data_IF_902427793662
#
_entry.id   IF_902427793662
#
_cell.length_a   1.000
_cell.length_b   1.000
_cell.length_c   1.000
_cell.angle_alpha   90.00
_cell.angle_beta   90.00
_cell.angle_gamma   90.00
#
_symmetry.space_group_name_H-M   'P 1'
#
loop_
_entity.id
_entity.type
_entity.pdbx_description
1 polymer ?
#
# COMPACT_ATOMS: atom_id res chain seq x y z
N UNK A 1 17.40 -10.70 -31.77
CA UNK A 1 16.54 -9.21 -31.50
C UNK A 1 15.85 -9.22 -30.09
N UNK A 2 16.77 -8.63 -28.99
CA UNK A 2 16.29 -8.31 -27.51
C UNK A 2 15.29 -7.22 -27.78
N UNK A 3 13.79 -6.97 -27.80
CA UNK A 3 13.30 -5.96 -27.57
C UNK A 3 13.71 -5.36 -26.72
N UNK A 4 13.90 -4.45 -25.80
CA UNK A 4 14.17 -3.98 -24.50
C UNK A 4 12.82 -3.34 -24.03
N UNK A 5 12.42 -4.35 -23.21
CA UNK A 5 11.38 -4.09 -22.36
C UNK A 5 10.91 -2.60 -21.75
N UNK A 6 10.70 -1.79 -21.78
CA UNK A 6 11.33 -0.69 -21.81
C UNK A 6 10.79 -0.29 -20.00
N UNK A 7 11.85 0.53 -19.38
CA UNK A 7 11.66 0.41 -17.64
C UNK A 7 10.19 1.34 -17.68
N UNK A 8 9.77 0.82 -16.19
CA UNK A 8 8.27 0.64 -16.04
C UNK A 8 8.50 2.11 -15.46
N UNK A 9 7.61 3.08 -16.46
CA UNK A 9 7.93 4.61 -15.67
C UNK A 9 7.02 4.50 -14.34
N UNK A 10 7.55 5.32 -13.95
CA UNK A 10 6.82 5.52 -12.62
C UNK A 10 5.83 6.69 -12.29
N UNK A 11 4.83 5.78 -12.45
CA UNK A 11 3.34 6.93 -12.76
C UNK A 11 3.21 7.91 -11.27
N UNK A 12 3.54 7.57 -10.24
CA UNK A 12 3.15 8.48 -9.26
C UNK A 12 3.68 7.68 -7.97
N UNK A 13 3.73 8.64 -6.63
CA UNK A 13 3.99 8.14 -5.34
C UNK A 13 3.23 8.47 -4.24
N UNK A 14 3.34 8.24 -3.46
CA UNK A 14 2.56 8.90 -2.33
C UNK A 14 3.50 8.47 -1.00
N UNK A 15 3.52 8.72 0.84
CA UNK A 15 3.97 7.96 1.57
C UNK A 15 2.92 8.68 2.72
N UNK A 16 2.24 7.65 3.25
CA UNK A 16 1.32 7.58 4.01
C UNK A 16 2.10 8.03 5.62
N UNK A 17 2.17 8.39 7.00
CA UNK A 17 2.31 8.59 8.38
C UNK A 17 1.60 7.63 8.32
N UNK A 18 1.96 6.31 9.13
CA UNK A 18 1.21 5.46 9.87
C UNK A 18 1.13 5.63 11.19
N UNK A 19 1.02 6.36 12.12
CA UNK A 19 1.23 7.57 13.36
C UNK A 19 -0.15 8.25 13.25
N UNK A 20 -0.59 8.63 11.99
CA UNK A 20 -1.91 9.01 12.02
C UNK A 20 -3.27 8.02 12.35
N UNK A 21 -2.75 6.43 12.11
CA UNK A 21 -4.17 5.21 12.31
C UNK A 21 -4.20 5.17 13.49
N UNK A 22 -5.44 5.08 14.28
CA UNK A 22 -6.22 4.94 15.14
C UNK A 22 -5.93 3.23 15.23
N UNK A 23 -5.56 2.51 16.12
CA UNK A 23 -5.78 1.12 16.57
C UNK A 23 -6.83 1.02 16.38
N UNK A 24 -7.22 -0.37 15.30
CA UNK A 24 -8.78 -1.63 15.04
C UNK A 24 -9.34 -0.74 14.29
N UNK A 25 -9.03 0.58 13.61
CA UNK A 25 -10.21 1.24 12.93
C UNK A 25 -9.50 1.46 11.41
N UNK A 26 -10.37 1.20 10.46
CA UNK A 26 -10.03 1.36 9.46
C UNK A 26 -10.06 2.82 9.01
N UNK A 27 -9.11 2.90 8.15
CA UNK A 27 -9.08 4.34 7.68
C UNK A 27 -8.84 4.81 6.15
N UNK A 28 -9.70 5.30 5.20
CA UNK A 28 -9.63 5.34 3.42
C UNK A 28 -8.75 6.39 3.30
N UNK A 29 -8.15 6.26 2.50
CA UNK A 29 -7.04 7.03 2.01
C UNK A 29 -7.37 7.74 0.51
N UNK A 30 -7.64 8.86 -0.24
CA UNK A 30 -7.33 9.17 -1.15
C UNK A 30 -6.24 9.91 -1.06
N UNK A 31 -5.28 9.45 -2.14
CA UNK A 31 -3.47 10.22 -2.12
C UNK A 31 -3.45 10.76 -3.94
N UNK A 32 -3.34 11.70 -3.81
CA UNK A 32 -3.04 12.51 -5.27
C UNK A 32 -1.91 11.59 -4.79
N UNK A 33 -1.40 11.41 -6.91
CA UNK A 33 -0.26 10.65 -7.05
C UNK A 33 0.83 12.25 -7.59
N UNK A 34 2.04 11.93 -6.36
CA UNK A 34 3.08 12.77 -7.09
C UNK A 34 3.96 12.27 -7.87
N UNK A 35 4.75 13.02 -9.03
CA UNK A 35 5.57 12.71 -9.83
C UNK A 35 7.10 12.26 -8.78
N UNK A 36 7.33 13.58 -8.18
CA UNK A 36 8.28 13.67 -7.11
C UNK A 36 7.97 13.84 -5.87
N UNK A 37 9.02 13.28 -4.70
CA UNK A 37 8.91 13.78 -3.43
C UNK A 37 9.00 14.65 -2.92
N UNK A 38 9.55 15.62 -4.30
CA UNK A 38 9.85 17.06 -4.15
C UNK A 38 8.66 18.03 -3.63
N UNK A 39 8.35 18.76 -2.56
CA UNK A 39 6.95 19.37 -2.44
C UNK A 39 6.86 20.56 -3.03
N UNK A 40 8.36 21.18 -3.62
CA UNK A 40 8.32 22.54 -4.60
C UNK A 40 8.42 22.17 -6.07
N UNK A 41 8.18 20.55 -6.61
CA UNK A 41 8.77 20.31 -8.04
C UNK A 41 7.38 20.59 -9.06
N UNK A 42 7.40 21.57 -9.90
CA UNK A 42 6.05 22.01 -10.49
C UNK A 42 5.78 20.78 -11.42
N UNK A 43 6.10 19.68 -11.75
CA UNK A 43 5.80 18.71 -12.18
C UNK A 43 4.43 18.23 -11.20
N UNK A 44 4.21 18.05 -9.81
CA UNK A 44 3.88 18.06 -8.91
C UNK A 44 2.02 18.94 -8.92
N UNK A 45 2.51 19.92 -9.56
CA UNK A 45 1.54 20.62 -9.89
C UNK A 45 0.06 20.24 -10.48
N UNK A 46 0.43 19.31 -11.48
CA UNK A 46 -0.22 18.60 -12.12
C UNK A 46 -1.00 17.58 -11.63
N UNK A 47 -2.52 17.51 -12.00
CA UNK A 47 -2.75 15.92 -11.49
C UNK A 47 -2.30 15.06 -12.22
N UNK A 48 -1.32 13.70 -11.41
CA UNK A 48 -1.35 12.58 -12.10
C UNK A 48 -2.19 11.26 -12.24
N UNK A 49 -3.26 11.23 -11.36
CA UNK A 49 -4.38 10.99 -10.86
C UNK A 49 -3.91 10.69 -9.35
N UNK A 50 -5.54 9.51 -8.76
CA UNK A 50 -5.28 9.31 -7.68
C UNK A 50 -5.68 7.97 -7.22
N UNK A 51 -5.17 7.88 -6.60
CA UNK A 51 -5.28 6.22 -5.82
C UNK A 51 -6.22 6.34 -4.07
N UNK A 52 -7.15 5.39 -4.06
CA UNK A 52 -7.64 4.87 -3.09
C UNK A 52 -7.31 4.13 -2.07
N UNK A 53 -6.97 3.72 -1.19
CA UNK A 53 -6.69 3.16 -0.34
C UNK A 53 -7.45 3.03 1.15
N UNK A 54 -7.28 1.83 1.81
CA UNK A 54 -7.63 1.62 3.16
C UNK A 54 -6.32 1.08 3.73
N UNK A 55 -6.21 1.92 4.73
CA UNK A 55 -5.18 1.38 5.78
C UNK A 55 -5.34 1.01 7.29
N UNK A 56 -5.33 -0.28 7.93
CA UNK A 56 -5.73 -0.71 9.40
C UNK A 56 -5.17 -1.37 10.02
N UNK A 57 -4.78 -0.55 10.71
CA UNK A 57 -3.54 -1.38 11.90
C UNK A 57 -4.25 -2.05 13.04
N UNK A 58 -3.93 -3.24 13.07
CA UNK A 58 -4.60 -3.88 14.23
C UNK A 58 -3.10 -4.03 15.40
N UNK A 59 -3.37 -3.83 16.79
CA UNK A 59 -2.50 -4.32 17.27
C UNK A 59 -2.62 -5.27 18.26
N UNK A 60 -1.67 -6.43 18.37
CA UNK A 60 -1.47 -7.27 19.28
C UNK A 60 -1.81 -7.19 20.15
N UNK A 61 -2.89 -7.61 21.02
CA UNK A 61 -2.90 -8.05 22.78
C UNK A 61 -1.99 -8.60 23.26
N UNK A 62 -1.73 -8.75 24.44
CA UNK A 62 -1.35 -9.52 25.84
C UNK A 62 -1.93 -10.54 25.76
N UNK A 63 -1.61 -11.49 24.86
CA UNK A 63 -2.26 -12.60 25.25
C UNK A 63 -3.34 -13.37 23.89
N UNK A 64 -3.16 -12.35 22.81
CA UNK A 64 -4.04 -12.83 21.53
C UNK A 64 -3.80 -14.00 21.04
N UNK A 65 -3.83 -15.27 21.13
CA UNK A 65 -3.62 -16.31 20.66
C UNK A 65 -3.96 -16.94 19.49
N UNK A 66 -4.69 -16.18 18.57
CA UNK A 66 -5.69 -15.97 17.42
C UNK A 66 -5.81 -14.79 16.65
N UNK A 67 -4.66 -14.45 15.52
CA UNK A 67 -4.60 -13.19 15.01
C UNK A 67 -5.61 -13.54 13.82
N UNK A 68 -7.17 -13.48 13.90
CA UNK A 68 -7.45 -13.77 12.90
C UNK A 68 -7.40 -12.75 11.54
N UNK A 69 -6.83 -13.06 11.06
CA UNK A 69 -6.70 -12.67 9.37
C UNK A 69 -8.10 -13.22 8.71
N UNK A 70 -9.35 -11.86 8.49
CA UNK A 70 -10.36 -12.14 7.82
C UNK A 70 -10.45 -12.55 6.67
N UNK A 71 -9.26 -12.77 6.18
CA UNK A 71 -9.27 -13.47 4.62
C UNK A 71 -8.84 -14.61 4.28
N UNK A 72 -9.09 -15.36 4.38
CA UNK A 72 -8.34 -16.95 4.75
C UNK A 72 -7.06 -17.42 3.64
N UNK A 73 -5.82 -16.56 3.28
CA UNK A 73 -4.44 -17.23 3.28
C UNK A 73 -3.40 -17.03 3.82
N UNK A 74 -3.42 -16.37 5.17
CA UNK A 74 -2.30 -16.90 6.01
C UNK A 74 -2.49 -16.66 7.46
N UNK A 75 -2.64 -17.85 7.72
CA UNK A 75 -2.72 -18.04 9.04
C UNK A 75 -1.70 -17.71 9.95
N UNK A 76 -1.28 -16.27 10.27
CA UNK A 76 -0.15 -16.23 10.99
C UNK A 76 -0.39 -16.57 12.08
N UNK A 77 0.06 -18.02 12.49
CA UNK A 77 -0.42 -18.90 13.72
C UNK A 77 0.12 -18.02 15.20
N UNK A 78 1.28 -17.42 14.76
CA UNK A 78 1.77 -16.71 16.06
C UNK A 78 2.67 -15.62 15.72
N UNK A 79 2.42 -14.66 16.54
CA UNK A 79 3.61 -13.48 16.18
C UNK A 79 5.18 -14.16 16.70
N UNK A 80 5.73 -14.15 15.84
CA UNK A 80 7.04 -14.36 15.69
C UNK A 80 8.04 -14.40 17.03
N UNK A 81 8.79 -14.63 17.25
CA UNK A 81 9.56 -14.55 18.69
C UNK A 81 10.44 -13.79 18.08
N UNK A 82 10.08 -12.57 19.16
CA UNK A 82 10.80 -11.33 18.77
C UNK A 82 10.00 -9.83 18.58
N UNK A 83 8.74 -10.28 18.31
CA UNK A 83 7.94 -9.61 18.66
C UNK A 83 7.82 -8.28 19.75
N UNK A 84 7.80 -7.21 19.93
CA UNK A 84 8.18 -6.56 21.11
C UNK A 84 6.91 -6.33 21.60
N UNK A 85 6.20 -6.14 22.94
CA UNK A 85 5.11 -5.68 23.40
C UNK A 85 4.78 -4.09 22.87
N UNK A 86 3.43 -4.14 21.93
CA UNK A 86 3.11 -3.37 20.79
C UNK A 86 3.67 -3.67 19.26
N UNK A 87 3.60 -4.75 18.91
CA UNK A 87 3.48 -5.13 17.80
C UNK A 87 1.80 -5.56 17.02
N UNK A 88 1.81 -5.31 15.46
CA UNK A 88 0.66 -5.64 15.71
C UNK A 88 0.57 -5.97 13.97
N UNK A 89 -0.65 -6.22 13.33
CA UNK A 89 -0.97 -6.45 11.93
C UNK A 89 -1.18 -4.86 11.25
N UNK A 90 -0.17 -4.66 10.00
CA UNK A 90 -0.82 -3.74 9.32
C UNK A 90 -1.41 -4.19 8.11
N UNK A 91 -3.15 -3.75 7.68
CA UNK A 91 -3.60 -4.34 6.36
C UNK A 91 -3.83 -3.16 5.69
N UNK A 92 -3.17 -3.59 3.89
CA UNK A 92 -3.49 -2.43 3.10
C UNK A 92 -4.45 -2.76 2.40
N UNK A 93 -5.46 -2.41 1.77
CA UNK A 93 -6.15 -2.77 1.16
C UNK A 93 -6.74 -1.33 0.24
N UNK A 94 -5.99 -2.25 -1.54
CA UNK A 94 -5.95 -0.90 -2.77
C UNK A 94 -6.92 -1.22 -3.25
N UNK A 95 -7.61 -0.33 -3.30
CA UNK A 95 -9.00 -0.41 -4.42
C UNK A 95 -8.77 -0.06 -5.37
N UNK A 96 -9.01 1.35 -6.20
CA UNK A 96 -8.70 1.84 -7.37
C UNK A 96 -7.88 2.84 -7.25
N UNK A 97 -7.56 3.47 -8.32
CA UNK A 97 -7.10 4.32 -8.89
C UNK A 97 -7.38 5.03 -10.47
N UNK A 98 -7.51 6.64 -10.03
CA UNK A 98 -8.74 7.07 -11.51
C UNK A 98 -7.67 8.27 -11.86
N UNK A 99 -7.79 8.69 -13.09
CA UNK A 99 -7.38 9.43 -14.49
C UNK A 99 -5.57 9.25 -14.58
N UNK A 100 -5.23 8.18 -13.94
CA UNK A 100 -3.95 7.36 -14.21
C UNK A 100 -3.35 7.98 -15.88
N UNK A 101 -2.03 8.93 -15.55
CA UNK A 101 -1.70 9.63 -16.74
C UNK A 101 -1.13 8.22 -18.05
N UNK A 102 -0.94 8.39 -18.84
CA UNK A 102 -0.44 7.82 -20.01
C UNK A 102 -2.07 7.24 -21.12
N UNK A 103 -1.38 7.77 -22.45
CA UNK A 103 -2.62 7.56 -23.47
C UNK A 103 -1.94 6.17 -24.33
N UNK A 104 -0.78 5.33 -24.58
CA UNK A 104 -1.13 3.95 -24.79
C UNK A 104 0.18 3.22 -23.91
N UNK A 105 -0.29 2.05 -23.60
CA UNK A 105 0.05 1.53 -22.78
C UNK A 105 0.17 1.44 -21.15
N UNK A 106 -0.94 1.98 -20.79
CA UNK A 106 -1.10 2.16 -19.57
C UNK A 106 -0.90 0.84 -18.75
N UNK A 107 -0.11 -0.10 -17.98
CA UNK A 107 -0.36 -0.85 -17.14
C UNK A 107 -0.25 -0.75 -16.20
N UNK A 108 -1.04 0.14 -15.19
CA UNK A 108 -1.18 0.37 -13.86
C UNK A 108 -0.74 -0.91 -12.92
N UNK A 109 0.04 -0.91 -12.03
CA UNK A 109 0.29 -1.56 -10.22
C UNK A 109 0.47 -1.06 -9.16
N UNK A 110 -0.04 -1.30 -8.28
CA UNK A 110 0.33 -0.55 -7.00
C UNK A 110 1.44 -1.31 -6.51
N UNK A 111 2.80 -0.81 -5.64
CA UNK A 111 3.69 -1.74 -5.03
C UNK A 111 3.97 -0.87 -3.70
N UNK A 112 3.42 -1.55 -2.75
CA UNK A 112 3.84 -1.06 -1.32
C UNK A 112 4.75 -1.67 -0.48
N UNK A 113 5.55 -0.52 0.17
CA UNK A 113 6.59 -0.45 0.33
C UNK A 113 6.66 -0.55 1.77
N UNK A 114 6.64 -1.36 3.07
CA UNK A 114 6.97 -1.18 4.34
C UNK A 114 8.15 -1.83 4.96
N UNK A 115 8.43 -1.23 5.64
CA UNK A 115 9.68 -1.93 6.47
C UNK A 115 11.03 -2.83 5.55
N UNK A 116 11.04 -2.65 4.38
CA UNK A 116 11.66 -3.17 3.41
C UNK A 116 11.11 -4.19 3.03
N UNK A 117 9.58 -4.62 3.72
CA UNK A 117 8.74 -5.76 2.50
C UNK A 117 7.92 -4.84 1.70
N UNK A 118 7.92 -5.45 0.16
CA UNK A 118 7.29 -5.22 -0.78
C UNK A 118 6.16 -5.97 -1.50
N UNK A 119 5.19 -5.74 -1.42
CA UNK A 119 4.21 -6.28 -1.65
C UNK A 119 3.27 -5.47 -3.42
N UNK A 120 3.27 -6.14 -4.46
CA UNK A 120 2.48 -5.44 -5.76
C UNK A 120 1.42 -6.11 -6.17
N UNK A 121 0.26 -5.24 -6.37
CA UNK A 121 -0.67 -5.58 -7.04
C UNK A 121 -0.67 -6.19 -8.61
N UNK A 122 -1.60 -7.21 -8.97
CA UNK A 122 -1.48 -7.11 -10.00
C UNK A 122 -1.68 -6.39 -11.05
N UNK A 123 -1.28 -6.68 -12.32
CA UNK A 123 -0.74 -5.56 -13.45
C UNK A 123 -2.28 -5.38 -14.15
N UNK A 124 -2.98 -4.03 -14.36
CA UNK A 124 -3.43 -4.16 -14.97
C UNK A 124 -3.87 -3.81 -16.44
N UNK A 125 -4.39 -4.37 -17.75
CA UNK A 125 -4.13 -3.41 -18.87
C UNK A 125 -4.49 -2.54 -19.37
N UNK A 126 -4.01 -1.95 -20.04
CA UNK A 126 -4.73 -0.40 -20.93
C UNK A 126 -6.09 0.22 -20.36
N UNK A 127 -5.55 0.43 -18.70
CA UNK A 127 -6.27 1.15 -18.17
C UNK A 127 -6.14 2.28 -17.64
N UNK A 128 -6.86 3.42 -17.59
CA UNK A 128 -6.43 4.79 -16.42
C UNK A 128 -7.05 4.61 -15.36
N UNK A 129 -8.43 3.60 -15.00
CA UNK A 129 -8.95 3.90 -13.85
C UNK A 129 -9.13 2.19 -13.48
N UNK A 130 -8.36 1.68 -12.79
CA UNK A 130 -8.14 0.44 -12.77
C UNK A 130 -8.88 0.32 -11.14
N UNK A 131 -9.24 -1.19 -11.32
CA UNK A 131 -9.52 -1.50 -9.60
C UNK A 131 -9.10 -3.02 -9.35
N UNK A 132 -8.14 -2.70 -8.40
CA UNK A 132 -7.47 -4.23 -7.70
C UNK A 132 -7.94 -4.78 -6.90
N UNK A 133 -9.45 -4.34 -5.78
CA UNK A 133 -9.39 -4.44 -4.78
C UNK A 133 -8.89 -5.85 -4.13
N UNK A 134 -7.12 -5.08 -3.73
CA UNK A 134 -6.72 -6.37 -3.29
C UNK A 134 -5.70 -6.03 -1.68
N UNK A 135 -5.97 -6.55 -1.01
CA UNK A 135 -5.50 -6.78 0.05
C UNK A 135 -4.22 -7.06 0.39
N UNK A 136 -2.92 -6.11 1.18
CA UNK A 136 -1.68 -7.16 1.81
C UNK A 136 -1.73 -6.51 3.03
N UNK A 137 -1.55 -7.80 3.96
CA UNK A 137 -0.79 -7.98 4.72
C UNK A 137 0.61 -7.73 5.64
N UNK A 138 0.66 -6.92 6.47
CA UNK A 138 2.63 -6.43 7.48
C UNK A 138 2.44 -6.48 8.51
N UNK A 139 3.40 -7.51 8.80
CA UNK A 139 3.51 -7.92 9.81
C UNK A 139 4.73 -6.23 10.69
N UNK A 140 3.90 -5.68 12.15
CA UNK A 140 4.77 -4.57 12.58
C UNK A 140 4.93 -5.31 13.82
N UNK A 141 6.52 -5.24 13.55
CA UNK A 141 7.31 -5.91 14.89
C UNK A 141 6.99 -4.76 15.88
N UNK A 142 6.67 -3.41 16.20
CA UNK A 142 6.71 -2.68 17.07
C UNK A 142 5.45 -1.85 16.46
N UNK A 143 5.10 -0.76 17.28
CA UNK A 143 4.03 0.27 17.50
C UNK A 143 4.29 1.12 16.14
N UNK A 144 3.39 1.49 15.32
CA UNK A 144 3.72 2.91 14.12
C UNK A 144 3.72 4.17 15.42
N UNK A 145 4.84 4.13 16.36
CA UNK A 145 5.24 5.04 16.78
C UNK A 145 6.75 6.13 16.37
N UNK A 146 6.81 7.13 15.97
CA UNK A 146 7.47 8.04 16.01
C UNK A 146 9.06 7.53 15.78
#
# INVERSE_FOLDING_TARGET
MSIPVGKHDKMGMNVIPLKDLTPDETRSFTLDLLKTMDPNDPQNDKSHGQLVIELTYKPFKEGDSEIDTSDGTDVIEKAPEGTQAGGGLLVVAVHEAQDLEGKHHTNPYVRVLFRGEERKTKCIKKNRDPRWEEEFQFMCKEPPTN
#
